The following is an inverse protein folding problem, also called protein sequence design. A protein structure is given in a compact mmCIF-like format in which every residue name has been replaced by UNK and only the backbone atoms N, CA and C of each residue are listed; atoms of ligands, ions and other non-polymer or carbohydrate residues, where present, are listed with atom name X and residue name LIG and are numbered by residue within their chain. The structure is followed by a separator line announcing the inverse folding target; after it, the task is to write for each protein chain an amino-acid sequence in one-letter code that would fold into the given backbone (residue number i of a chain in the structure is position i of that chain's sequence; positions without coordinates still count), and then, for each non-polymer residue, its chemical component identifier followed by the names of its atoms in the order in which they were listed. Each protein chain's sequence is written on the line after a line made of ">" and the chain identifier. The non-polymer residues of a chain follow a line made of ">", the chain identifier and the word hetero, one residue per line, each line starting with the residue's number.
data_IF_393359195948
#
_entry.id   IF_393359195948
#
_cell.length_a   1.000
_cell.length_b   1.000
_cell.length_c   1.000
_cell.angle_alpha   90.00
_cell.angle_beta   90.00
_cell.angle_gamma   90.00
#
_symmetry.space_group_name_H-M   'P 1'
#
loop_
_entity.id
_entity.type
_entity.pdbx_description
1 polymer ?
#
# COMPACT_ATOMS: atom_id res chain seq x y z
N UNK A 1 -8.99 2.75 -15.47
CA UNK A 1 -7.80 2.06 -15.52
C UNK A 1 -6.85 2.03 -14.39
N UNK A 2 -6.81 0.69 -13.46
CA UNK A 2 -6.33 0.75 -12.34
C UNK A 2 -4.70 0.82 -12.40
N UNK A 3 -4.04 1.69 -11.85
CA UNK A 3 -2.83 1.99 -11.95
C UNK A 3 -2.05 1.64 -10.58
N UNK A 4 -1.34 0.31 -10.92
CA UNK A 4 -0.64 -0.73 -10.07
C UNK A 4 -2.07 -1.37 -8.96
N UNK A 5 -1.73 -2.14 -7.86
CA UNK A 5 -2.11 -2.66 -7.48
C UNK A 5 -3.01 -2.04 -5.92
N UNK A 6 -4.35 -2.20 -5.68
CA UNK A 6 -5.33 -1.46 -4.80
C UNK A 6 -5.88 -2.71 -3.84
N UNK A 7 -5.73 -2.55 -2.87
CA UNK A 7 -6.14 -3.63 -1.87
C UNK A 7 -7.43 -3.01 -1.02
N UNK A 8 -8.42 -3.43 -0.37
CA UNK A 8 -9.14 -2.64 0.21
C UNK A 8 -9.38 -4.22 1.12
N UNK A 9 -9.61 -2.78 1.96
CA UNK A 9 -9.73 -3.54 3.90
C UNK A 9 -10.69 -3.44 4.63
N UNK A 10 -11.42 -3.65 5.56
CA UNK A 10 -12.55 -3.62 6.52
C UNK A 10 -12.40 -1.99 6.89
N UNK A 11 -11.67 -1.69 7.29
CA UNK A 11 -10.76 -0.58 8.02
C UNK A 11 -10.15 0.38 6.71
N UNK A 12 -10.03 0.32 6.02
CA UNK A 12 -9.44 0.84 5.10
C UNK A 12 -8.87 0.47 3.47
N UNK A 13 -7.27 0.84 2.91
CA UNK A 13 -6.75 0.71 1.83
C UNK A 13 -5.85 0.68 1.18
N UNK A 14 -5.10 0.21 0.88
CA UNK A 14 -3.67 -0.04 0.41
C UNK A 14 -3.54 0.10 -1.31
N UNK A 15 -2.57 1.08 -1.93
CA UNK A 15 -1.77 1.20 -2.86
C UNK A 15 -0.54 1.30 -3.01
N UNK A 16 -0.37 0.16 -4.11
CA UNK A 16 1.61 -0.10 -4.53
C UNK A 16 1.13 0.33 -5.93
N UNK A 17 2.07 1.28 -6.47
CA UNK A 17 2.14 1.27 -7.95
C UNK A 17 3.42 1.79 -8.12
N UNK A 18 4.14 1.72 -9.76
CA UNK A 18 5.89 2.14 -10.10
C UNK A 18 5.25 3.52 -9.99
N UNK A 19 6.47 4.60 -9.91
CA UNK A 19 6.40 6.15 -10.13
C UNK A 19 7.02 5.88 -11.93
N UNK A 20 6.05 7.07 -12.24
CA UNK A 20 6.09 7.02 -13.83
C UNK A 20 7.60 8.52 -14.24
N UNK A 21 8.34 8.19 -12.88
CA UNK A 21 9.20 9.67 -13.32
C UNK A 21 10.78 9.28 -12.63
N UNK A 22 10.48 8.42 -11.48
CA UNK A 22 11.54 7.89 -10.96
C UNK A 22 11.85 6.14 -10.97
N UNK A 23 12.61 5.43 -10.89
CA UNK A 23 12.77 4.18 -10.51
C UNK A 23 12.51 3.91 -8.67
N UNK A 24 11.33 3.87 -8.82
CA UNK A 24 10.48 3.95 -7.54
C UNK A 24 9.54 3.25 -7.41
N UNK A 25 8.76 2.32 -6.53
CA UNK A 25 7.71 1.81 -5.83
C UNK A 25 7.14 3.19 -5.09
N UNK A 26 5.80 3.55 -5.14
CA UNK A 26 5.37 4.28 -4.79
C UNK A 26 3.79 3.60 -3.83
N UNK A 27 3.87 3.85 -2.50
CA UNK A 27 2.97 3.23 -1.42
C UNK A 27 2.15 4.25 -0.84
N UNK A 28 0.51 3.97 -0.76
CA UNK A 28 -0.02 4.48 -0.14
C UNK A 28 -1.45 3.83 1.05
N UNK A 29 -1.63 4.50 1.97
CA UNK A 29 -1.83 3.91 2.95
C UNK A 29 -3.80 4.79 3.51
N UNK A 30 -4.65 4.17 3.34
CA UNK A 30 -5.50 5.21 4.64
C UNK A 30 -6.48 4.07 5.14
N UNK A 31 -6.43 4.42 6.18
CA UNK A 31 -7.59 3.87 7.27
C UNK A 31 -8.38 4.87 8.25
N UNK A 32 -9.54 4.29 8.91
CA UNK A 32 -10.39 5.47 10.18
C UNK A 32 -9.69 5.28 11.12
N UNK A 33 -8.51 4.99 11.58
CA UNK A 33 -7.51 5.06 12.77
C UNK A 33 -6.59 4.83 12.82
N UNK A 34 -5.19 5.33 13.61
CA UNK A 34 -4.12 5.22 12.97
C UNK A 34 -3.30 3.79 13.68
N UNK A 35 -3.78 3.15 14.30
CA UNK A 35 -3.50 1.31 14.61
C UNK A 35 -4.26 0.63 13.47
N UNK A 36 -5.23 1.15 12.43
CA UNK A 36 -5.70 -0.06 11.48
C UNK A 36 -4.67 0.61 10.15
N UNK A 37 -4.33 2.10 10.58
CA UNK A 37 -3.23 2.22 9.38
C UNK A 37 -2.05 1.58 9.54
N UNK A 38 -1.43 1.25 10.59
CA UNK A 38 -0.06 1.19 10.65
C UNK A 38 -0.20 -0.56 10.79
N UNK A 39 -1.21 -1.56 10.96
CA UNK A 39 -1.67 -2.99 10.82
C UNK A 39 -2.21 -2.93 9.35
N UNK A 40 -2.66 -2.26 7.76
CA UNK A 40 -2.65 -1.74 6.70
C UNK A 40 -0.81 -1.75 6.13
N UNK A 41 -0.19 -1.15 6.65
CA UNK A 41 0.91 -0.95 6.21
C UNK A 41 1.57 -1.82 6.50
N UNK A 42 2.05 -2.24 7.60
CA UNK A 42 2.63 -4.04 8.08
C UNK A 42 2.28 -4.55 6.98
N UNK A 43 0.96 -5.14 7.24
CA UNK A 43 0.76 -6.28 6.04
C UNK A 43 1.14 -6.18 4.28
N UNK A 44 0.97 -5.00 4.12
CA UNK A 44 1.62 -4.34 2.82
C UNK A 44 2.93 -4.64 2.37
N UNK A 45 3.90 -4.53 3.43
CA UNK A 45 5.16 -4.29 3.72
C UNK A 45 5.35 -6.34 4.09
N UNK A 46 5.05 -6.53 4.41
CA UNK A 46 5.18 -8.02 4.76
C UNK A 46 5.43 -8.88 3.48
N UNK A 47 4.53 -8.54 2.21
CA UNK A 47 4.53 -8.65 0.97
C UNK A 47 5.07 -8.33 -0.10
N UNK A 48 5.30 -7.06 0.16
CA UNK A 48 6.36 -6.42 -0.67
C UNK A 48 8.04 -6.10 -0.56
N UNK A 49 8.43 -6.27 0.68
CA UNK A 49 9.81 -5.93 0.81
C UNK A 49 10.59 -7.05 0.55
N UNK A 50 9.75 -8.46 0.90
CA UNK A 50 10.81 -9.52 -0.05
C UNK A 50 10.78 -9.71 -1.39
N UNK A 51 10.14 -8.30 -2.03
CA UNK A 51 10.08 -8.37 -3.42
C UNK A 51 10.81 -7.37 -4.13
N UNK A 52 11.19 -6.64 -3.08
CA UNK A 52 12.21 -5.53 -3.70
C UNK A 52 13.78 -5.73 -3.55
#
# INVERSE_FOLDING_TARGET
>A
LVDGIRVSFPSGWGLARASNTQPVLVLRFEADSPRNLEQIREEFEEVVNPLL
#
